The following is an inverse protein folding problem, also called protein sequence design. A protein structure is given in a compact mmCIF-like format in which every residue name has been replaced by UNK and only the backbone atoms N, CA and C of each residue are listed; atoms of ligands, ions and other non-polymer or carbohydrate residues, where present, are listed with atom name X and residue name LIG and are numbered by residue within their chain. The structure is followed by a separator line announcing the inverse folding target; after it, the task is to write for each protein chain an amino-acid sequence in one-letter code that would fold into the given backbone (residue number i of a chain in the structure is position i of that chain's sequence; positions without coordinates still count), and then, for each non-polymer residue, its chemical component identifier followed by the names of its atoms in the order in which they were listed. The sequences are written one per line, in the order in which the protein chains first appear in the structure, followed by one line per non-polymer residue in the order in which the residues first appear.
data_IF_188210933091
#
_entry.id   IF_188210933091
#
_cell.length_a   1.000
_cell.length_b   1.000
_cell.length_c   1.000
_cell.angle_alpha   90.00
_cell.angle_beta   90.00
_cell.angle_gamma   90.00
#
_symmetry.space_group_name_H-M   'P 1'
#
loop_
_entity.id
_entity.type
_entity.pdbx_description
1 polymer ?
#
# COMPACT_ATOMS: atom_id res chain seq x y z
N UNK A 1 -9.53 -1.70 -8.92
CA UNK A 1 -9.64 -0.55 -8.85
C UNK A 1 -9.44 0.24 -7.27
N UNK A 2 -8.36 1.72 -7.45
CA UNK A 2 -8.26 1.52 -6.00
C UNK A 2 -9.02 1.99 -4.86
N UNK A 3 -10.70 1.67 -5.05
CA UNK A 3 -11.57 1.38 -4.56
C UNK A 3 -11.43 -0.16 -3.74
N UNK A 4 -11.61 -1.06 -4.58
CA UNK A 4 -11.44 -2.52 -4.27
C UNK A 4 -10.15 -2.65 -3.31
N UNK A 5 -9.32 -1.93 -3.69
CA UNK A 5 -7.88 -2.53 -2.71
C UNK A 5 -8.29 -1.94 -1.49
N UNK A 6 -8.59 -0.72 -1.36
CA UNK A 6 -8.50 0.21 0.05
C UNK A 6 -9.88 -0.46 0.69
N UNK A 7 -11.05 -0.85 -0.07
CA UNK A 7 -12.10 -2.43 0.86
C UNK A 7 -11.28 -3.30 0.97
N UNK A 8 -10.68 -3.75 0.34
CA UNK A 8 -9.68 -5.34 0.93
C UNK A 8 -8.90 -4.91 1.88
N UNK A 9 -8.38 -4.07 2.07
CA UNK A 9 -7.41 -3.51 2.96
C UNK A 9 -7.62 -2.91 4.28
N UNK A 10 -9.07 -2.43 4.20
CA UNK A 10 -10.11 -1.92 5.49
C UNK A 10 -9.40 -0.45 5.22
N UNK A 11 -8.71 0.46 4.34
CA UNK A 11 -8.12 1.67 5.04
C UNK A 11 -9.20 2.81 3.63
N UNK A 12 -9.17 3.99 3.88
CA UNK A 12 -9.96 4.77 3.03
C UNK A 12 -9.48 4.38 1.56
N UNK A 13 -9.97 5.16 0.69
CA UNK A 13 -9.48 5.25 -0.98
C UNK A 13 -8.50 6.50 -1.26
N UNK A 14 -8.59 6.68 -0.19
CA UNK A 14 -7.84 8.45 0.00
C UNK A 14 -6.16 7.89 0.34
N UNK A 15 -6.09 6.74 1.36
CA UNK A 15 -5.15 6.22 2.45
C UNK A 15 -4.02 5.63 0.49
N UNK A 16 -4.50 4.99 0.11
CA UNK A 16 -3.87 4.03 -0.98
C UNK A 16 -3.48 5.09 -2.16
N UNK A 17 -4.44 5.91 -2.26
CA UNK A 17 -3.78 7.22 -3.12
C UNK A 17 -2.65 7.82 -2.76
N UNK A 18 -2.62 8.08 -1.30
CA UNK A 18 -2.03 9.20 -0.44
C UNK A 18 -0.40 7.91 -1.12
N UNK A 19 -0.54 6.70 -0.80
CA UNK A 19 0.32 6.01 -0.53
C UNK A 19 1.17 5.88 -2.59
N UNK A 20 0.71 6.11 -3.59
CA UNK A 20 0.55 5.30 -4.64
C UNK A 20 1.21 7.11 -4.97
N UNK A 21 1.40 8.35 -4.38
CA UNK A 21 1.49 9.83 -4.60
C UNK A 21 2.82 9.72 -3.55
N UNK A 22 3.61 8.81 -2.60
CA UNK A 22 4.57 9.14 -2.00
C UNK A 22 4.27 10.36 -1.19
N UNK A 23 2.86 10.36 -0.60
CA UNK A 23 2.54 11.49 0.14
C UNK A 23 2.22 10.92 1.53
N UNK A 24 2.24 9.63 1.94
CA UNK A 24 1.89 9.00 3.01
C UNK A 24 2.76 7.36 3.02
N UNK A 25 3.78 7.73 4.26
CA UNK A 25 4.51 6.38 4.38
C UNK A 25 3.61 5.38 4.91
N UNK A 26 3.31 3.83 4.08
CA UNK A 26 2.21 2.83 5.20
C UNK A 26 2.96 2.44 6.45
N UNK A 27 2.07 2.37 7.10
CA UNK A 27 3.01 0.93 8.01
C UNK A 27 2.76 -0.14 7.43
N UNK A 28 3.83 -1.03 8.34
CA UNK A 28 4.72 -2.01 8.09
C UNK A 28 3.63 -3.32 7.83
N UNK A 29 2.07 -2.84 8.60
CA UNK A 29 1.02 -4.22 8.48
C UNK A 29 0.50 -3.38 7.09
N UNK A 30 0.49 -2.20 6.69
CA UNK A 30 -0.70 -1.81 5.08
C UNK A 30 0.83 -2.15 4.40
N UNK A 31 1.62 -2.01 4.16
CA UNK A 31 2.95 -2.23 3.48
C UNK A 31 2.71 -3.76 3.19
N UNK A 32 2.40 -5.08 4.19
CA UNK A 32 2.87 -6.31 4.04
C UNK A 32 1.38 -6.58 3.20
N UNK A 33 0.25 -6.12 4.04
CA UNK A 33 -1.02 -6.56 3.11
C UNK A 33 -1.15 -6.10 1.90
N UNK A 34 -0.53 -5.15 1.11
CA UNK A 34 -0.60 -4.37 0.04
C UNK A 34 0.23 -5.96 -0.78
N UNK A 35 1.57 -6.24 -0.53
CA UNK A 35 2.43 -6.99 -1.34
C UNK A 35 1.77 -8.30 -1.23
N UNK A 36 1.25 -9.06 -0.10
CA UNK A 36 -0.16 -10.01 -0.49
C UNK A 36 -1.01 -10.30 -0.85
N UNK A 37 -1.74 -8.69 -1.23
CA UNK A 37 -2.94 -8.64 -2.19
C UNK A 37 -2.44 -8.73 -3.35
N UNK A 38 -1.14 -8.04 -3.72
CA UNK A 38 -0.42 -7.94 -5.10
C UNK A 38 0.27 -8.93 -5.11
N UNK A 39 0.48 -10.13 -4.87
CA UNK A 39 1.17 -11.64 -5.38
C UNK A 39 3.09 -11.16 -4.98
N UNK A 40 3.23 -9.91 -4.73
CA UNK A 40 4.74 -9.65 -4.44
C UNK A 40 5.43 -9.60 -3.35
N UNK A 41 6.73 -9.62 -3.57
CA UNK A 41 7.41 -9.43 -2.18
C UNK A 41 7.52 -7.56 -1.25
N UNK A 42 7.29 -6.81 -0.20
CA UNK A 42 7.33 -6.09 0.27
C UNK A 42 8.26 -4.82 -0.42
N UNK A 43 9.54 -5.54 -0.27
CA UNK A 43 10.53 -4.55 -1.06
C UNK A 43 10.39 -4.79 -2.72
N UNK A 44 10.03 -5.35 -3.28
CA UNK A 44 9.72 -4.68 -4.38
C UNK A 44 8.32 -3.75 -4.64
N UNK A 45 7.16 -3.30 -3.50
CA UNK A 45 6.80 -1.91 -3.49
C UNK A 45 7.58 -0.50 -2.95
N UNK A 46 8.17 -1.18 -1.87
CA UNK A 46 8.66 0.06 -0.95
C UNK A 46 10.06 -0.13 -0.46
N UNK A 47 10.39 0.69 -0.50
CA UNK A 47 12.45 0.60 -0.26
C UNK A 47 12.32 1.84 0.62
N UNK A 48 13.58 1.67 0.85
CA UNK A 48 13.98 3.27 1.81
C UNK A 48 15.00 3.61 1.27
N UNK A 49 14.89 4.93 0.87
CA UNK A 49 15.53 5.69 0.17
C UNK A 49 17.03 6.20 1.35
N UNK A 50 18.33 5.84 0.41
CA UNK A 50 19.53 6.12 1.34
C UNK A 50 19.51 7.36 1.36
#
# INVERSE_FOLDING_TARGET
RQEDVANQLNVTRQTIIAVENDKYNPSLELAMKLARLLNTAVEELFQLEE
#
